data_IF_331126275970
#
_entry.id   IF_331126275970
#
_cell.length_a   1.000
_cell.length_b   1.000
_cell.length_c   1.000
_cell.angle_alpha   90.00
_cell.angle_beta   90.00
_cell.angle_gamma   90.00
#
_symmetry.space_group_name_H-M   'P 1'
#
loop_
_entity.id
_entity.type
_entity.pdbx_description
1 polymer ?
#
# COMPACT_ATOMS: atom_id res chain seq x y z
N UNK A 1 30.86 -22.18 -57.12
CA UNK A 1 31.68 -22.74 -56.14
C UNK A 1 32.23 -22.04 -55.35
N UNK A 2 31.55 -21.76 -53.87
CA UNK A 2 31.57 -20.81 -53.03
C UNK A 2 31.64 -22.05 -51.31
N UNK A 3 33.21 -21.96 -51.15
CA UNK A 3 32.73 -22.65 -49.92
C UNK A 3 32.06 -22.33 -49.09
N UNK A 4 31.34 -22.66 -47.53
CA UNK A 4 30.84 -22.56 -46.63
C UNK A 4 31.85 -21.99 -45.18
N UNK A 5 31.64 -21.41 -44.76
CA UNK A 5 31.95 -20.85 -44.04
C UNK A 5 31.86 -21.85 -42.39
N UNK A 6 32.81 -22.10 -41.68
CA UNK A 6 32.83 -22.97 -40.28
C UNK A 6 32.00 -21.98 -39.33
N UNK A 7 30.58 -22.83 -38.95
CA UNK A 7 29.79 -22.69 -37.77
C UNK A 7 30.57 -22.45 -36.75
N UNK A 8 30.44 -21.59 -35.89
CA UNK A 8 31.30 -21.35 -34.52
C UNK A 8 29.88 -22.31 -33.67
N UNK A 9 30.57 -23.34 -33.28
CA UNK A 9 30.19 -24.28 -32.30
C UNK A 9 29.98 -23.35 -30.65
N UNK A 10 28.80 -23.31 -30.15
CA UNK A 10 28.49 -22.16 -28.83
C UNK A 10 28.56 -23.31 -28.14
N UNK A 11 29.95 -23.32 -27.64
CA UNK A 11 30.23 -24.13 -26.13
C UNK A 11 28.50 -23.69 -25.12
N UNK A 12 28.09 -24.18 -25.20
CA UNK A 12 26.91 -24.15 -23.70
C UNK A 12 27.50 -24.90 -22.93
N UNK A 13 28.44 -23.85 -21.96
CA UNK A 13 28.74 -24.32 -20.55
C UNK A 13 29.03 -23.37 -19.64
N UNK A 14 28.04 -22.60 -19.61
CA UNK A 14 27.40 -21.60 -18.74
C UNK A 14 26.59 -22.45 -17.81
N UNK A 15 26.68 -22.83 -16.56
CA UNK A 15 26.01 -23.46 -15.68
C UNK A 15 25.17 -22.09 -15.18
N UNK A 16 24.44 -22.02 -14.88
CA UNK A 16 23.42 -21.19 -14.18
C UNK A 16 23.85 -21.23 -13.10
N UNK A 17 24.37 -19.95 -12.24
CA UNK A 17 24.72 -19.84 -10.69
C UNK A 17 23.85 -20.59 -9.87
N UNK A 18 24.23 -21.77 -9.41
CA UNK A 18 23.74 -22.59 -8.19
C UNK A 18 23.30 -21.84 -7.66
N UNK A 19 21.89 -21.84 -7.56
CA UNK A 19 21.47 -20.44 -6.31
C UNK A 19 21.17 -22.28 -4.93
N UNK A 20 22.33 -21.61 -4.21
CA UNK A 20 22.03 -22.30 -2.65
C UNK A 20 21.62 -21.90 -1.91
N UNK A 21 20.20 -23.70 -2.11
CA UNK A 21 19.02 -23.60 -1.09
C UNK A 21 19.58 -22.79 0.38
N UNK A 22 20.78 -22.80 0.84
CA UNK A 22 21.16 -22.49 2.45
C UNK A 22 20.98 -21.00 2.27
N UNK A 23 21.23 -20.03 1.20
CA UNK A 23 21.43 -18.65 0.82
C UNK A 23 19.40 -18.00 1.02
N UNK A 24 18.79 -19.13 0.53
CA UNK A 24 17.49 -18.77 0.65
C UNK A 24 16.44 -18.77 2.32
N UNK A 25 17.26 -19.70 2.59
CA UNK A 25 17.03 -19.86 4.30
C UNK A 25 17.39 -19.31 5.42
N UNK A 26 18.16 -18.56 4.75
CA UNK A 26 18.92 -17.35 5.74
C UNK A 26 18.52 -15.67 5.37
N UNK A 27 17.68 -15.62 4.58
CA UNK A 27 16.84 -14.45 4.08
C UNK A 27 17.79 -13.69 3.18
N UNK A 28 19.02 -14.03 3.53
CA UNK A 28 19.94 -12.99 2.18
C UNK A 28 19.53 -13.08 1.04
N UNK A 29 18.87 -11.80 0.67
CA UNK A 29 19.03 -11.19 -0.61
C UNK A 29 20.09 -10.92 -1.26
N UNK A 30 20.17 -11.46 -2.21
CA UNK A 30 21.42 -11.04 -2.83
C UNK A 30 21.17 -10.22 -3.62
N UNK A 31 20.70 -9.01 -3.19
CA UNK A 31 21.11 -7.56 -3.39
C UNK A 31 22.37 -6.97 -3.14
N UNK A 32 23.23 -6.16 -4.09
CA UNK A 32 24.09 -5.49 -3.79
C UNK A 32 24.95 -5.17 -2.99
N UNK A 33 25.55 -5.52 -2.40
CA UNK A 33 26.19 -5.83 -0.69
C UNK A 33 26.88 -3.96 -0.82
N UNK A 34 27.00 -3.21 -2.10
CA UNK A 34 27.09 -1.84 -1.52
C UNK A 34 26.06 -0.99 -1.16
N UNK A 35 24.61 -1.58 -0.92
CA UNK A 35 24.22 -1.12 -0.50
C UNK A 35 23.61 -0.88 0.91
N UNK A 36 24.39 -2.27 1.38
CA UNK A 36 24.40 -2.88 2.77
C UNK A 36 25.51 -1.78 3.67
N UNK A 37 26.78 -1.37 2.86
CA UNK A 37 27.81 -0.91 3.93
C UNK A 37 26.67 0.81 4.09
N UNK A 38 25.93 1.37 3.68
CA UNK A 38 25.21 2.45 3.55
C UNK A 38 24.24 2.17 4.92
N UNK A 39 24.12 2.06 5.46
CA UNK A 39 22.67 1.58 6.50
C UNK A 39 22.81 0.23 6.92
N UNK A 40 23.68 0.07 8.13
CA UNK A 40 24.06 -1.23 8.66
C UNK A 40 22.72 -1.43 9.34
N UNK A 41 22.28 -0.94 10.31
CA UNK A 41 20.83 -0.53 11.16
C UNK A 41 19.62 -1.52 10.35
N UNK A 42 19.58 -1.40 9.19
CA UNK A 42 18.40 -1.66 8.57
C UNK A 42 17.90 -2.85 8.80
N UNK A 43 19.25 -3.70 8.93
CA UNK A 43 19.80 -5.52 8.86
C UNK A 43 20.26 -5.84 9.59
N UNK A 44 20.10 -5.15 10.74
CA UNK A 44 19.94 -5.81 12.29
C UNK A 44 18.87 -6.25 12.79
N UNK A 45 18.69 -7.60 13.33
CA UNK A 45 17.26 -8.21 14.08
C UNK A 45 16.96 -7.17 15.11
N UNK A 46 15.79 -7.05 15.47
CA UNK A 46 15.56 -6.20 16.60
C UNK A 46 14.69 -6.62 17.95
N UNK A 47 15.88 -7.32 19.02
CA UNK A 47 15.39 -8.32 20.09
C UNK A 47 14.62 -6.86 20.48
N UNK A 48 13.44 -7.67 20.96
CA UNK A 48 12.53 -7.45 22.05
C UNK A 48 11.94 -8.13 23.35
N UNK A 49 13.16 -8.36 24.42
CA UNK A 49 12.95 -9.31 25.16
C UNK A 49 13.51 -11.08 24.68
N UNK A 50 12.34 -12.02 24.81
CA UNK A 50 12.36 -13.16 24.18
C UNK A 50 11.92 -13.07 22.72
N UNK A 51 11.39 -12.40 21.96
CA UNK A 51 11.29 -12.04 20.77
C UNK A 51 12.17 -11.59 19.74
N UNK A 52 12.52 -12.53 18.70
CA UNK A 52 13.85 -11.95 18.00
C UNK A 52 12.60 -11.15 16.42
N UNK A 53 12.22 -9.99 16.48
CA UNK A 53 11.70 -9.51 14.88
C UNK A 53 12.89 -9.51 14.19
N UNK A 54 12.43 -9.76 12.60
CA UNK A 54 12.97 -9.53 11.74
C UNK A 54 13.32 -8.29 11.31
N UNK A 55 14.24 -8.63 10.70
CA UNK A 55 15.26 -6.74 10.28
C UNK A 55 14.65 -6.04 9.77
N UNK A 56 14.59 -4.51 9.88
CA UNK A 56 13.46 -3.41 9.35
C UNK A 56 13.51 -3.43 8.04
N UNK A 57 14.36 -4.37 7.01
CA UNK A 57 14.44 -4.26 5.39
C UNK A 57 13.37 -5.41 4.87
N UNK A 58 13.17 -6.49 5.98
CA UNK A 58 12.40 -7.66 5.77
C UNK A 58 11.70 -7.34 4.68
N UNK A 59 11.26 -8.22 4.05
CA UNK A 59 10.02 -8.28 2.91
C UNK A 59 9.14 -8.89 3.83
N UNK A 60 8.52 -9.71 5.16
CA UNK A 60 7.98 -9.66 6.02
C UNK A 60 7.48 -7.73 6.85
N UNK A 61 8.31 -7.76 7.50
CA UNK A 61 8.31 -6.22 8.02
C UNK A 61 7.84 -5.15 7.23
N UNK A 62 8.04 -4.77 5.97
CA UNK A 62 7.75 -3.88 4.79
C UNK A 62 6.30 -4.29 4.67
N UNK A 63 6.10 -5.34 4.58
CA UNK A 63 4.57 -5.96 4.37
C UNK A 63 3.66 -5.21 5.11
N UNK A 64 4.25 -5.75 6.56
CA UNK A 64 3.11 -5.12 7.54
C UNK A 64 2.93 -3.98 7.54
N UNK A 65 4.00 -3.41 7.62
CA UNK A 65 4.28 -1.71 7.31
C UNK A 65 3.37 -1.41 6.67
N UNK A 66 3.33 -1.83 5.05
CA UNK A 66 2.79 -1.39 4.50
C UNK A 66 0.75 -1.25 4.49
N UNK A 67 0.88 -2.47 5.03
CA UNK A 67 -0.71 -3.39 5.63
C UNK A 67 -1.43 -2.24 6.37
N UNK A 68 -0.38 -1.93 7.26
CA UNK A 68 -0.50 -0.89 8.21
C UNK A 68 -1.20 0.65 7.87
N UNK A 69 -0.64 1.32 6.72
CA UNK A 69 -0.88 2.46 6.30
C UNK A 69 -2.08 1.89 5.53
N UNK A 70 -2.32 0.63 4.72
CA UNK A 70 -3.63 0.70 4.21
C UNK A 70 -4.59 0.47 5.44
N UNK A 71 -4.59 -0.21 6.35
CA UNK A 71 -5.41 -0.25 7.27
C UNK A 71 -6.31 1.04 7.98
N UNK A 72 -4.75 2.52 8.01
CA UNK A 72 -4.99 3.17 8.71
C UNK A 72 -5.83 4.42 7.68
N UNK A 73 -5.53 3.71 6.59
CA UNK A 73 -5.69 4.97 5.03
C UNK A 73 -7.19 4.36 4.55
N UNK A 74 -7.07 3.91 3.75
CA UNK A 74 -8.66 3.11 3.00
C UNK A 74 -9.22 2.37 3.94
N UNK A 75 -8.60 1.72 4.79
CA UNK A 75 -9.39 0.88 6.18
C UNK A 75 -10.28 1.71 6.46
N UNK A 76 -10.14 2.84 7.47
CA UNK A 76 -10.60 3.92 8.13
C UNK A 76 -11.92 4.66 7.34
N UNK A 77 -11.45 4.93 6.24
CA UNK A 77 -12.07 5.31 4.63
C UNK A 77 -13.48 4.61 4.71
N UNK A 78 -13.04 3.40 4.63
CA UNK A 78 -14.66 2.73 4.16
C UNK A 78 -14.88 2.36 5.03
N UNK A 79 -14.74 2.42 6.77
CA UNK A 79 -15.53 3.02 7.88
C UNK A 79 -16.39 3.99 7.70
N UNK A 80 -15.50 5.06 7.50
CA UNK A 80 -16.44 6.40 7.76
C UNK A 80 -17.59 6.57 6.74
N UNK A 81 -17.13 5.89 5.02
CA UNK A 81 -18.15 5.97 4.12
C UNK A 81 -19.36 4.64 4.37
N UNK A 82 -18.93 3.73 5.19
CA UNK A 82 -19.79 3.20 5.25
C UNK A 82 -21.13 3.27 6.12
N UNK A 83 -20.26 4.18 7.03
CA UNK A 83 -21.39 5.09 8.12
C UNK A 83 -22.21 6.29 6.84
N UNK A 84 -22.20 6.77 6.31
CA UNK A 84 -22.33 7.65 5.20
C UNK A 84 -21.71 9.16 5.63
N UNK A 85 -20.92 8.95 5.73
CA UNK A 85 -19.66 10.20 5.91
C UNK A 85 -19.43 10.59 7.52
N UNK A 86 -19.70 9.61 8.49
CA UNK A 86 -20.11 9.82 9.61
C UNK A 86 -21.04 10.08 10.47
N UNK A 87 -22.43 9.43 9.03
CA UNK A 87 -23.64 10.15 9.71
C UNK A 87 -24.62 11.47 9.68
N UNK A 88 -23.58 12.22 9.74
CA UNK A 88 -23.57 13.82 9.66
C UNK A 88 -23.56 14.40 8.35
N UNK A 89 -22.95 13.73 7.14
CA UNK A 89 -23.06 14.74 5.92
C UNK A 89 -25.02 14.10 5.03
N UNK A 90 -25.28 14.96 4.16
CA UNK A 90 -26.42 14.23 3.42
C UNK A 90 -25.66 13.65 2.20
N UNK A 91 -26.45 12.81 2.41
CA UNK A 91 -26.49 11.46 1.27
C UNK A 91 -26.17 12.08 0.19
N UNK A 92 -26.42 13.06 -0.86
CA UNK A 92 -26.38 13.48 -2.20
C UNK A 92 -24.83 14.13 -2.10
N UNK A 93 -24.52 14.68 -1.02
CA UNK A 93 -23.30 15.32 -1.14
C UNK A 93 -21.79 14.36 -1.21
N UNK A 94 -22.54 13.55 -0.29
CA UNK A 94 -21.62 12.43 0.52
C UNK A 94 -21.44 11.32 -1.30
N UNK A 95 -22.11 10.85 -2.08
CA UNK A 95 -22.35 10.63 -3.87
C UNK A 95 -21.68 11.46 -5.05
N UNK A 96 -21.93 12.75 -5.05
CA UNK A 96 -21.13 13.56 -5.27
C UNK A 96 -19.75 13.17 -4.89
N UNK A 97 -19.39 13.82 -3.88
CA UNK A 97 -17.77 13.53 -3.45
C UNK A 97 -17.19 12.23 -3.97
N UNK A 98 -18.27 11.01 -3.73
CA UNK A 98 -17.65 9.73 -3.83
C UNK A 98 -17.91 9.37 -5.95
N UNK A 99 -18.50 10.19 -6.13
CA UNK A 99 -18.42 9.94 -8.04
C UNK A 99 -17.29 11.05 -8.66
N UNK A 100 -16.73 12.03 -7.52
CA UNK A 100 -15.78 12.43 -7.98
C UNK A 100 -14.30 11.71 -7.78
N UNK A 101 -14.25 11.47 -6.29
CA UNK A 101 -13.44 10.46 -5.95
C UNK A 101 -13.02 9.26 -6.73
N UNK A 102 -14.35 8.11 -7.32
CA UNK A 102 -13.87 7.27 -8.15
C UNK A 102 -13.72 7.53 -9.52
N UNK A 103 -13.87 8.55 -10.10
CA UNK A 103 -13.43 9.04 -11.60
C UNK A 103 -11.97 9.10 -11.45
N UNK A 104 -11.91 10.46 -10.83
CA UNK A 104 -10.40 10.92 -10.64
C UNK A 104 -9.88 9.59 -10.58
N UNK A 105 -9.92 8.65 -9.71
CA UNK A 105 -9.12 6.87 -9.42
C UNK A 105 -8.92 6.27 -10.33
N UNK A 106 -9.67 5.95 -11.10
CA UNK A 106 -10.18 5.54 -12.54
C UNK A 106 -9.26 6.01 -13.53
N UNK A 107 -8.99 7.35 -13.89
CA UNK A 107 -8.35 8.23 -14.62
C UNK A 107 -6.99 7.77 -13.91
N UNK A 108 -6.44 8.05 -12.68
CA UNK A 108 -5.54 8.40 -12.23
C UNK A 108 -4.36 6.18 -12.45
N UNK A 109 -5.58 5.92 -12.06
CA UNK A 109 -5.10 4.44 -11.97
C UNK A 109 -4.23 3.81 -13.06
N UNK A 110 -4.91 4.10 -14.13
CA UNK A 110 -4.42 3.88 -15.66
C UNK A 110 -2.11 4.59 -15.57
N UNK A 111 -2.29 6.06 -14.77
CA UNK A 111 -0.81 6.34 -14.96
C UNK A 111 -0.25 5.94 -13.85
N UNK A 112 -0.97 5.97 -12.79
CA UNK A 112 -0.36 5.71 -11.38
C UNK A 112 1.07 4.87 -11.58
N UNK A 113 1.04 3.60 -12.47
CA UNK A 113 2.21 2.80 -12.23
C UNK A 113 3.92 3.69 -13.14
N UNK A 114 3.39 4.56 -14.27
CA UNK A 114 4.34 5.00 -14.23
C UNK A 114 4.78 6.24 -13.52
N UNK A 115 3.79 7.19 -12.97
CA UNK A 115 4.09 7.90 -12.01
C UNK A 115 4.94 7.42 -10.84
N UNK A 116 4.49 6.35 -9.94
CA UNK A 116 5.47 5.42 -9.20
C UNK A 116 6.42 5.31 -9.82
N UNK A 117 6.98 4.98 -10.65
CA UNK A 117 8.32 4.18 -11.05
C UNK A 117 9.15 5.65 -11.47
N UNK A 118 8.72 6.90 -11.77
CA UNK A 118 9.24 8.14 -11.72
C UNK A 118 9.95 8.34 -10.13
N UNK A 119 9.09 8.21 -9.32
CA UNK A 119 8.57 9.52 -8.14
C UNK A 119 9.29 8.22 -6.79
N UNK A 120 9.48 7.21 -7.12
CA UNK A 120 9.29 5.79 -5.93
C UNK A 120 8.43 5.86 -5.23
N UNK A 121 8.02 4.31 -4.71
CA UNK A 121 7.05 3.40 -4.11
C UNK A 121 6.84 4.51 -2.71
N UNK A 122 8.32 4.98 -2.04
CA UNK A 122 7.92 5.80 -0.75
C UNK A 122 7.29 7.14 -0.53
N UNK A 123 7.70 7.46 -1.69
CA UNK A 123 7.17 8.76 -1.74
C UNK A 123 5.40 9.24 -2.44
N UNK A 124 5.72 7.89 -3.03
CA UNK A 124 4.25 7.40 -3.82
C UNK A 124 3.16 6.96 -2.96
N UNK A 125 3.50 6.25 -1.56
CA UNK A 125 2.63 5.96 -0.48
C UNK A 125 2.72 7.09 -0.01
N UNK A 126 3.43 8.13 0.37
CA UNK A 126 3.01 9.18 1.68
C UNK A 126 2.41 10.33 0.77
N UNK A 127 2.16 10.49 -0.34
CA UNK A 127 1.15 11.40 -1.03
C UNK A 127 0.24 10.45 -1.34
N UNK A 128 -0.11 8.99 -1.26
CA UNK A 128 -1.50 8.20 -1.00
C UNK A 128 -2.25 8.73 -0.13
N UNK A 129 -1.45 9.10 1.38
CA UNK A 129 -1.61 9.15 2.84
C UNK A 129 -2.35 9.90 3.08
N UNK A 130 -1.54 11.35 2.06
CA UNK A 130 -2.22 12.83 2.74
C UNK A 130 -3.21 13.10 1.98
N UNK A 131 -3.97 12.61 0.85
CA UNK A 131 -5.23 12.83 0.45
C UNK A 131 -5.95 11.71 1.21
N UNK A 132 -5.95 11.04 2.18
CA UNK A 132 -6.89 10.68 3.27
C UNK A 132 -7.07 11.65 4.04
N UNK A 133 -5.80 12.28 4.56
CA UNK A 133 -5.78 13.44 5.79
C UNK A 133 -6.76 14.59 5.11
N UNK A 134 -6.58 14.91 3.75
CA UNK A 134 -7.31 16.28 3.30
C UNK A 134 -8.76 16.16 3.59
N UNK A 135 -9.13 14.49 3.00
CA UNK A 135 -10.64 14.34 3.02
C UNK A 135 -11.63 14.22 4.34
N UNK A 136 -10.85 13.41 5.67
CA UNK A 136 -11.23 13.52 7.08
C UNK A 136 -11.51 15.01 7.32
N UNK A 137 -10.75 16.21 6.74
CA UNK A 137 -10.35 17.24 7.18
C UNK A 137 -11.95 18.08 6.52
N UNK A 138 -11.95 17.51 5.34
CA UNK A 138 -12.68 18.02 4.39
C UNK A 138 -14.33 17.63 4.69
N UNK A 139 -14.69 16.14 5.80
CA UNK A 139 -15.84 15.81 6.36
C UNK A 139 -15.89 16.92 7.40
N UNK A 140 -15.11 17.04 8.31
CA UNK A 140 -14.59 18.14 10.03
C UNK A 140 -15.40 19.59 8.84
N UNK A 141 -15.17 19.94 7.96
CA UNK A 141 -15.22 21.38 7.72
C UNK A 141 -16.74 21.30 6.83
N UNK A 142 -16.68 20.46 6.46
CA UNK A 142 -18.46 20.39 6.08
C UNK A 142 -19.54 20.37 7.32
N UNK A 143 -19.45 20.02 8.60
CA UNK A 143 -20.10 19.71 9.67
C UNK A 143 -20.43 21.17 10.22
N UNK A 144 -19.07 22.30 9.91
CA UNK A 144 -19.09 23.37 10.23
C UNK A 144 -19.94 24.42 9.77
N UNK A 145 -19.20 24.44 8.39
CA UNK A 145 -20.12 25.41 7.29
C UNK A 145 -20.62 24.70 5.98
N UNK A 146 -20.96 23.38 5.93
CA UNK A 146 -21.67 22.62 4.90
C UNK A 146 -21.26 23.27 3.62
N UNK A 147 -19.88 23.06 3.34
CA UNK A 147 -19.08 23.53 2.52
C UNK A 147 -18.85 22.12 1.53
N UNK A 148 -20.27 22.50 0.91
CA UNK A 148 -20.47 20.91 -0.40
C UNK A 148 -19.20 21.14 -1.51
N UNK A 149 -18.22 22.34 -1.90
CA UNK A 149 -17.66 22.55 -2.48
C UNK A 149 -16.35 21.51 -2.38
N UNK A 150 -16.15 22.46 -1.55
CA UNK A 150 -15.13 21.25 -0.55
C UNK A 150 -14.73 20.30 -0.39
N UNK A 151 -15.41 19.49 -0.03
CA UNK A 151 -15.90 18.07 0.44
C UNK A 151 -15.80 17.11 -1.16
N UNK A 152 -16.03 17.71 -2.65
CA UNK A 152 -16.26 17.38 -3.84
C UNK A 152 -15.05 17.60 -4.44
N UNK A 153 -14.02 18.35 -3.84
CA UNK A 153 -12.67 18.89 -4.52
C UNK A 153 -12.07 17.65 -3.54
N UNK A 154 -11.59 17.67 -2.53
CA UNK A 154 -10.99 16.87 -1.14
C UNK A 154 -11.51 15.49 -2.18
N UNK A 155 -12.56 14.99 -2.30
CA UNK A 155 -12.95 13.25 -3.11
C UNK A 155 -11.90 13.26 -4.21
N UNK A 156 -12.09 14.01 -5.29
CA UNK A 156 -11.42 14.39 -6.31
C UNK A 156 -9.80 14.02 -6.37
N UNK A 157 -9.34 14.46 -5.38
CA UNK A 157 -7.66 14.74 -4.43
C UNK A 157 -7.78 13.43 -4.13
N UNK A 158 -8.94 12.90 -2.84
CA UNK A 158 -8.14 11.75 -2.95
C UNK A 158 -8.43 10.49 -3.32
N UNK A 159 -8.95 10.77 -4.87
CA UNK A 159 -9.04 9.79 -5.85
C UNK A 159 -7.65 9.74 -6.19
N UNK A 160 -7.10 10.68 -6.48
CA UNK A 160 -5.98 10.93 -7.05
C UNK A 160 -4.53 9.98 -6.60
N UNK A 161 -4.88 10.63 -5.22
CA UNK A 161 -3.86 9.89 -3.98
C UNK A 161 -4.31 8.50 -3.70
N UNK A 162 -5.53 7.75 -3.87
CA UNK A 162 -5.80 6.19 -3.61
C UNK A 162 -5.49 5.76 -5.35
N UNK A 163 -5.32 6.01 -6.30
CA UNK A 163 -5.09 5.67 -7.50
C UNK A 163 -3.36 5.54 -6.98
N UNK A 164 -2.65 6.40 -6.60
CA UNK A 164 -1.17 6.00 -6.64
C UNK A 164 -0.75 5.32 -5.06
N UNK A 165 -1.48 5.49 -3.80
CA UNK A 165 -1.09 4.23 -2.97
C UNK A 165 -2.02 3.09 -3.33
N UNK A 166 -2.90 2.30 -4.04
CA UNK A 166 -3.13 1.21 -4.09
C UNK A 166 -1.98 0.80 -5.33
N UNK A 167 -1.66 1.70 -6.29
CA UNK A 167 -0.38 0.92 -6.87
C UNK A 167 0.68 1.00 -6.34
N UNK A 168 1.26 1.57 -5.71
CA UNK A 168 2.72 1.68 -4.69
C UNK A 168 2.89 0.29 -3.74
N UNK A 169 0.90 -0.11 -3.36
CA UNK A 169 0.74 -1.18 -2.55
C UNK A 169 0.87 -2.08 -3.03
N UNK A 170 0.41 -2.19 -4.42
CA UNK A 170 0.60 -3.19 -4.87
C UNK A 170 2.17 -4.02 -5.51
N UNK A 171 2.97 -3.07 -6.23
CA UNK A 171 3.75 -2.87 -6.50
C UNK A 171 5.07 -3.62 -5.47
N UNK A 172 4.91 -3.27 -4.06
CA UNK A 172 4.92 -3.65 -2.77
C UNK A 172 4.82 -5.04 -2.58
N UNK A 173 3.50 -5.51 -2.33
CA UNK A 173 3.08 -7.09 -2.18
C UNK A 173 3.45 -7.67 -3.04
N UNK A 174 3.78 -7.37 -4.37
CA UNK A 174 4.45 -8.28 -5.71
C UNK A 174 5.61 -8.48 -6.02
N UNK A 175 5.94 -7.60 -5.52
CA UNK A 175 7.52 -7.86 -5.59
C UNK A 175 8.78 -7.73 -4.41
N UNK A 176 8.48 -7.97 -3.34
CA UNK A 176 9.22 -8.21 -2.04
C UNK A 176 8.96 -9.68 -1.73
N UNK A 177 7.63 -10.27 -1.89
CA UNK A 177 7.94 -12.04 -1.39
C UNK A 177 8.36 -12.43 -2.54
N UNK A 178 8.92 -13.57 -2.01
CA UNK A 178 9.14 -14.84 -2.52
C UNK A 178 8.08 -15.86 -3.54
N UNK A 179 8.18 -16.02 -4.80
CA UNK A 179 7.78 -16.50 -5.49
C UNK A 179 6.37 -17.53 -4.76
N UNK A 180 7.04 -18.65 -3.91
CA UNK A 180 6.52 -19.57 -3.01
C UNK A 180 5.39 -18.80 -1.83
N UNK A 181 5.68 -17.97 -1.58
CA UNK A 181 5.29 -17.00 -0.17
C UNK A 181 4.26 -15.93 -0.79
N UNK A 182 3.85 -15.60 -2.16
CA UNK A 182 3.19 -14.73 -2.49
C UNK A 182 1.72 -14.87 -2.41
N UNK A 183 0.82 -15.72 -2.20
CA UNK A 183 -0.13 -16.01 -1.53
C UNK A 183 -0.50 -15.71 0.12
N UNK A 184 0.46 -16.05 0.50
CA UNK A 184 0.25 -16.02 1.97
C UNK A 184 0.90 -14.13 2.19
N UNK A 185 1.73 -13.96 1.59
CA UNK A 185 1.93 -12.14 1.70
C UNK A 185 0.53 -11.96 1.08
N UNK A 186 -0.48 -11.83 0.41
CA UNK A 186 -1.23 -11.38 0.21
C UNK A 186 -2.75 -11.65 0.75
N UNK A 187 -2.60 -12.82 1.43
CA UNK A 187 -3.87 -13.30 2.43
C UNK A 187 -3.34 -12.19 3.98
N UNK A 188 -2.09 -12.40 4.16
CA UNK A 188 -2.16 -11.49 5.42
C UNK A 188 -2.40 -9.84 5.18
N UNK A 189 -2.05 -9.42 3.91
CA UNK A 189 -2.46 -8.19 3.53
C UNK A 189 -4.15 -7.46 3.59
N UNK A 190 -4.44 -8.33 3.22
CA UNK A 190 -5.90 -8.71 3.27
C UNK A 190 -6.65 -8.54 4.83
N UNK A 191 -6.02 -9.06 5.61
CA UNK A 191 -6.42 -9.42 6.67
C UNK A 191 -6.42 -8.70 7.50
N UNK A 192 -5.56 -7.63 7.37
CA UNK A 192 -5.14 -6.20 8.37
C UNK A 192 -5.68 -5.62 7.84
N UNK A 193 -5.91 -5.31 6.39
CA UNK A 193 -6.17 -4.18 5.83
C UNK A 193 -8.05 -3.91 6.01
N UNK A 194 -8.69 -5.43 6.01
CA UNK A 194 -10.15 -5.80 6.58
C UNK A 194 -10.51 -5.09 7.69
N UNK A 195 -9.58 -5.53 8.60
CA UNK A 195 -9.47 -5.33 10.16
C UNK A 195 -10.14 -3.82 10.36
N UNK A 196 -9.24 -2.79 9.93
CA UNK A 196 -9.45 -1.69 9.71
C UNK A 196 -11.07 -0.83 9.25
N UNK A 197 -11.53 -1.77 8.46
CA UNK A 197 -12.80 -1.48 8.44
C UNK A 197 -13.59 -1.62 9.35
N UNK A 198 -13.52 -3.07 9.84
CA UNK A 198 -14.06 -3.94 10.87
C UNK A 198 -14.09 -2.81 12.01
N UNK A 199 -13.44 -2.63 12.40
CA UNK A 199 -12.45 -1.85 13.62
C UNK A 199 -13.16 -0.11 13.70
N UNK A 200 -12.79 0.34 12.88
CA UNK A 200 -13.62 1.71 12.71
C UNK A 200 -14.92 1.66 12.54
N UNK A 201 -15.87 0.76 11.88
CA UNK A 201 -16.80 0.67 11.84
C UNK A 201 -17.84 0.40 13.50
N UNK A 202 -17.53 -0.97 14.08
CA UNK A 202 -17.27 -1.03 15.20
C UNK A 202 -17.38 0.15 16.09
N UNK A 203 -16.20 0.54 16.03
CA UNK A 203 -16.26 2.32 17.27
C UNK A 203 -17.21 3.10 16.62
N UNK A 204 -17.62 3.19 15.23
CA UNK A 204 -18.85 4.19 15.13
C UNK A 204 -20.13 3.91 15.60
N UNK A 205 -20.22 2.23 15.52
CA UNK A 205 -21.50 1.95 16.04
C UNK A 205 -21.49 2.22 17.70
N UNK A 206 -20.67 2.14 18.32
CA UNK A 206 -20.92 1.87 19.73
C UNK A 206 -20.33 3.27 19.85
N UNK A 207 -20.20 4.80 19.35
CA UNK A 207 -20.15 5.85 19.88
C UNK A 207 -21.85 6.69 19.23
N UNK A 208 -22.29 5.93 18.59
CA UNK A 208 -23.62 6.16 17.88
C UNK A 208 -24.85 5.46 19.30
N UNK A 209 -24.52 4.25 19.83
CA UNK A 209 -25.26 4.25 20.76
C UNK A 209 -24.77 4.24 21.92
N UNK A 210 -23.52 5.02 22.53
CA UNK A 210 -23.46 5.43 23.42
C UNK A 210 -23.99 7.24 23.66
N UNK A 211 -23.72 7.69 22.43
CA UNK A 211 -24.20 8.96 22.37
C UNK A 211 -25.59 9.00 21.86
N UNK A 212 -26.11 8.20 21.40
CA UNK A 212 -27.43 8.40 20.96
C UNK A 212 -28.51 8.00 22.52
N UNK A 213 -28.23 7.59 23.94
CA UNK A 213 -28.73 7.79 24.36
C UNK A 213 -28.72 8.51 25.10
N UNK A 214 -28.08 9.98 25.02
CA UNK A 214 -28.43 11.30 25.49
C UNK A 214 -29.22 12.27 24.68
#
# INVERSE_FOLDING_TARGET
>A
MATPAPDKEITSSEKPPRYSANAAEKGQVAGDTSAVEGRPWMYKPIKIGPWTLPWFASPETQLIIVSFVCFLCPGMFNAVSGLGGGGQVKTKDVSDANTALYSTFAVVGFLAGSIANRIGLKLTLSFGGFGYFIYVASLLSYNHNENVGFLVFAGALLGVCAGLLWCAQGAVMMSYPYEKDKGKFIAIFWVIFNLGGVIGSLVGVFLNVCLGHR
#
